data_IF_006331127073
#
_entry.id   IF_006331127073
#
_cell.length_a   1.000
_cell.length_b   1.000
_cell.length_c   1.000
_cell.angle_alpha   90.00
_cell.angle_beta   90.00
_cell.angle_gamma   90.00
#
_symmetry.space_group_name_H-M   'P 1'
#
loop_
_entity.id
_entity.type
_entity.pdbx_description
1 polymer ?
#
# COMPACT_ATOMS: atom_id res chain seq x y z
N UNK A 1 17.60 15.84 12.05
CA UNK A 1 16.91 15.42 12.72
C UNK A 1 15.45 14.66 11.89
N UNK A 2 15.21 13.34 11.03
CA UNK A 2 15.05 13.15 10.21
C UNK A 2 13.16 12.35 11.21
N UNK A 3 12.21 13.17 10.50
CA UNK A 3 11.08 12.88 11.78
C UNK A 3 10.64 11.62 11.01
N UNK A 4 10.50 10.33 11.76
CA UNK A 4 9.68 9.18 11.64
C UNK A 4 8.13 9.27 11.16
N UNK A 5 7.99 9.01 10.35
CA UNK A 5 6.54 8.42 9.75
C UNK A 5 6.44 7.45 10.26
N UNK A 6 5.70 6.56 10.63
CA UNK A 6 5.48 5.15 11.02
C UNK A 6 3.82 4.93 10.07
N UNK A 7 4.04 4.35 9.75
CA UNK A 7 2.79 3.44 8.20
C UNK A 7 2.29 2.29 9.15
N UNK A 8 0.67 3.08 9.21
CA UNK A 8 0.08 1.71 9.96
C UNK A 8 -0.15 0.25 8.93
N UNK A 9 -0.39 -0.56 8.84
CA UNK A 9 -0.45 -2.08 8.76
C UNK A 9 -1.91 -2.03 8.41
N UNK A 10 -2.44 -2.30 6.89
CA UNK A 10 -3.65 -2.05 6.59
C UNK A 10 -4.06 -3.94 6.55
N UNK A 11 -5.29 -4.03 6.89
CA UNK A 11 -5.68 -5.79 6.93
C UNK A 11 -4.91 -6.60 7.95
N UNK A 12 -5.49 -7.68 7.83
CA UNK A 12 -4.48 -8.78 9.10
C UNK A 12 -4.16 -10.09 7.84
N UNK A 13 -3.75 -11.22 8.16
CA UNK A 13 -3.92 -12.29 7.99
C UNK A 13 -2.97 -12.78 6.48
N UNK A 14 -1.94 -12.17 6.56
CA UNK A 14 -0.55 -12.57 4.79
C UNK A 14 -0.94 -14.18 5.01
N UNK A 15 -1.41 -14.31 3.73
CA UNK A 15 -0.89 -15.74 2.80
C UNK A 15 0.62 -15.65 2.24
N UNK A 16 1.13 -14.83 1.85
CA UNK A 16 2.48 -14.87 0.85
C UNK A 16 3.01 -13.51 1.10
N UNK A 17 3.77 -12.94 1.51
CA UNK A 17 4.48 -11.67 1.81
C UNK A 17 5.60 -11.35 0.80
N UNK A 18 5.86 -12.31 -0.24
CA UNK A 18 6.80 -11.92 -1.47
C UNK A 18 5.93 -11.14 -2.22
N UNK A 19 6.72 -9.89 -3.02
CA UNK A 19 6.09 -8.80 -3.55
C UNK A 19 5.59 -7.82 -2.85
N UNK A 20 5.42 -7.69 -1.50
CA UNK A 20 5.04 -6.82 -0.67
C UNK A 20 5.45 -5.71 -0.70
N UNK A 21 6.95 -5.92 -0.60
CA UNK A 21 7.64 -4.41 -0.50
C UNK A 21 8.05 -3.73 -2.18
N UNK A 22 8.25 -4.27 -3.12
CA UNK A 22 7.64 -4.14 -3.95
C UNK A 22 6.46 -2.97 -4.81
N UNK A 23 5.19 -3.79 -4.10
CA UNK A 23 3.66 -3.33 -3.98
C UNK A 23 4.14 -1.87 -2.83
N UNK A 24 4.56 -2.06 -2.05
CA UNK A 24 4.63 -0.74 -1.25
C UNK A 24 5.27 0.49 -2.31
N UNK A 25 6.96 0.04 -2.66
CA UNK A 25 7.53 1.18 -3.55
C UNK A 25 7.25 1.66 -4.83
N UNK A 26 6.33 0.55 -5.23
CA UNK A 26 5.64 1.01 -6.72
C UNK A 26 4.00 2.39 -6.21
N UNK A 27 3.13 1.41 -5.19
CA UNK A 27 1.89 2.45 -4.97
C UNK A 27 2.50 3.71 -4.42
N UNK A 28 3.63 3.86 -3.77
CA UNK A 28 4.10 4.74 -3.07
C UNK A 28 4.67 5.86 -3.83
N UNK A 29 5.33 5.59 -4.85
CA UNK A 29 6.23 6.34 -6.00
C UNK A 29 5.30 6.66 -6.64
N UNK A 30 4.05 5.61 -7.27
CA UNK A 30 2.98 6.05 -8.19
C UNK A 30 2.63 7.25 -7.35
N UNK A 31 1.94 7.21 -6.61
CA UNK A 31 1.26 7.79 -6.00
C UNK A 31 2.07 9.28 -5.31
N UNK A 32 3.19 9.25 -4.97
CA UNK A 32 3.89 10.89 -5.14
C UNK A 32 4.03 11.23 -6.04
N UNK A 33 4.29 10.79 -7.52
CA UNK A 33 4.74 11.30 -8.78
C UNK A 33 3.36 11.79 -9.60
N UNK A 34 1.89 10.96 -9.15
CA UNK A 34 0.97 11.97 -9.19
C UNK A 34 0.50 12.80 -8.61
N UNK A 35 1.34 13.14 -7.75
CA UNK A 35 0.98 14.57 -6.61
C UNK A 35 0.45 14.35 -5.70
N UNK A 36 0.07 13.41 -4.90
CA UNK A 36 -0.41 12.99 -4.00
C UNK A 36 0.50 13.66 -2.56
N UNK A 37 -0.78 13.84 -1.33
CA UNK A 37 -0.04 14.39 -0.10
C UNK A 37 0.41 12.67 0.65
N UNK A 38 1.56 13.45 1.38
CA UNK A 38 2.66 12.44 1.96
C UNK A 38 1.71 11.50 2.64
N UNK A 39 0.25 11.74 3.46
CA UNK A 39 -0.38 10.73 4.11
C UNK A 39 -1.44 9.98 3.16
N UNK A 40 -1.67 10.33 2.02
CA UNK A 40 -2.89 9.42 0.91
C UNK A 40 -1.79 8.74 0.16
N UNK A 41 -0.41 9.16 -0.43
CA UNK A 41 0.89 8.55 -0.75
C UNK A 41 1.06 6.88 0.17
N UNK A 42 1.33 7.59 1.72
CA UNK A 42 1.44 6.39 2.46
C UNK A 42 0.23 5.98 2.77
N UNK A 43 -0.58 5.65 2.90
CA UNK A 43 -2.29 4.92 2.57
C UNK A 43 -2.29 3.85 1.43
N UNK A 44 -1.98 4.97 0.03
CA UNK A 44 -1.96 4.28 -0.55
C UNK A 44 -0.56 2.56 -0.88
N UNK A 45 0.10 3.19 -0.25
CA UNK A 45 1.43 2.15 -0.06
C UNK A 45 1.09 0.78 0.53
N UNK A 46 0.32 1.36 1.81
CA UNK A 46 -0.45 0.43 3.03
C UNK A 46 -1.31 -0.54 2.40
N UNK A 47 -2.43 0.33 1.65
CA UNK A 47 -3.10 -0.32 0.93
C UNK A 47 -2.48 -1.66 -0.47
N UNK A 48 -1.69 -1.26 -1.24
CA UNK A 48 -0.96 -2.22 -2.36
C UNK A 48 -0.58 -3.50 -1.49
N UNK A 49 0.63 -3.31 -0.51
CA UNK A 49 1.01 -4.36 0.75
C UNK A 49 -0.14 -5.28 0.63
N UNK A 50 -1.45 -4.68 1.50
CA UNK A 50 -2.39 -5.44 1.75
C UNK A 50 -3.12 -6.42 0.53
N UNK A 51 -3.19 -5.66 -0.53
CA UNK A 51 -4.03 -6.67 -1.87
C UNK A 51 -2.92 -7.56 -2.36
N UNK A 52 -1.44 -7.34 -1.78
CA UNK A 52 -0.14 -8.06 -2.52
C UNK A 52 -0.29 -9.66 -1.33
N UNK A 53 -0.12 -9.40 -0.40
CA UNK A 53 -0.27 -10.42 0.53
C UNK A 53 -0.57 -11.42 0.56
N UNK A 54 -2.07 -11.42 0.61
CA UNK A 54 -3.32 -12.12 0.54
C UNK A 54 -3.29 -12.87 -0.27
N UNK A 55 -2.64 -13.15 -1.46
CA UNK A 55 -2.77 -14.02 -2.52
C UNK A 55 -1.44 -14.94 -2.33
N UNK A 56 -1.20 -15.57 -3.43
CA UNK A 56 0.07 -16.32 -3.70
C UNK A 56 0.78 -15.35 -4.73
N UNK A 57 2.11 -15.67 -4.82
CA UNK A 57 3.06 -15.35 -5.58
C UNK A 57 3.30 -13.83 -5.58
N UNK A 58 4.58 -13.69 -5.76
CA UNK A 58 5.01 -12.07 -5.79
C UNK A 58 5.19 -10.54 -6.97
N UNK A 59 3.99 -11.08 -7.88
CA UNK A 59 3.81 -10.61 -8.60
C UNK A 59 2.48 -9.40 -8.29
N UNK A 60 2.89 -8.12 -7.89
CA UNK A 60 1.98 -6.99 -7.46
C UNK A 60 0.95 -7.03 -8.70
N UNK A 61 -0.16 -6.86 -8.74
CA UNK A 61 -1.02 -6.26 -10.16
C UNK A 61 -2.40 -5.35 -8.96
N UNK A 62 -1.94 -4.38 -8.22
CA UNK A 62 -2.95 -3.40 -7.55
C UNK A 62 -3.69 -2.47 -9.09
N UNK A 63 -4.73 -2.20 -9.08
CA UNK A 63 -5.36 -1.23 -9.80
C UNK A 63 -5.80 -0.03 -8.97
N UNK A 64 -5.87 1.37 -9.38
CA UNK A 64 -6.32 2.30 -8.71
C UNK A 64 -7.29 2.06 -7.75
N UNK A 65 -8.52 1.29 -8.20
CA UNK A 65 -9.89 1.14 -7.69
C UNK A 65 -9.65 0.06 -6.59
N UNK A 66 -8.99 -0.83 -6.42
CA UNK A 66 -8.72 -1.57 -5.29
C UNK A 66 -7.87 -0.88 -4.79
N UNK A 67 -7.00 -0.11 -4.43
CA UNK A 67 -5.98 0.92 -3.37
C UNK A 67 -7.18 1.48 -2.86
N UNK A 68 -8.01 2.51 -3.74
CA UNK A 68 -9.38 2.82 -2.88
C UNK A 68 -10.22 2.81 -2.06
N UNK A 69 -10.33 1.40 -2.65
CA UNK A 69 -11.49 0.31 -1.58
C UNK A 69 -10.99 0.09 -0.65
N UNK A 70 -9.50 -0.25 -0.22
CA UNK A 70 -9.05 -0.74 0.78
C UNK A 70 -8.36 0.03 2.11
N UNK A 71 -8.21 1.49 1.20
CA UNK A 71 -8.19 2.92 1.37
C UNK A 71 -9.68 3.35 2.14
N UNK A 72 -10.93 3.20 1.68
CA UNK A 72 -11.76 3.93 2.49
C UNK A 72 -12.43 2.41 3.18
N UNK A 73 -11.88 1.37 3.40
CA UNK A 73 -12.50 0.29 4.65
C UNK A 73 -11.90 0.55 5.60
N UNK A 74 -10.63 1.30 5.81
CA UNK A 74 -9.63 1.44 7.23
C UNK A 74 -9.42 2.94 7.29
N UNK A 75 -9.88 3.42 6.35
CA UNK A 75 -9.46 5.32 6.90
C UNK A 75 -10.70 5.85 7.63
N UNK A 76 -10.96 5.96 8.54
CA UNK A 76 -12.44 6.49 9.48
C UNK A 76 -12.40 7.82 9.42
#
# INVERSE_FOLDING_TARGET
>A
MADVVVLGQVGRDPVDPTGGGDSCVAALTTAVLGGAAPADAAWAASAAVTGTVRRLGGRPAPSPECLAQVVRAHRR
#
